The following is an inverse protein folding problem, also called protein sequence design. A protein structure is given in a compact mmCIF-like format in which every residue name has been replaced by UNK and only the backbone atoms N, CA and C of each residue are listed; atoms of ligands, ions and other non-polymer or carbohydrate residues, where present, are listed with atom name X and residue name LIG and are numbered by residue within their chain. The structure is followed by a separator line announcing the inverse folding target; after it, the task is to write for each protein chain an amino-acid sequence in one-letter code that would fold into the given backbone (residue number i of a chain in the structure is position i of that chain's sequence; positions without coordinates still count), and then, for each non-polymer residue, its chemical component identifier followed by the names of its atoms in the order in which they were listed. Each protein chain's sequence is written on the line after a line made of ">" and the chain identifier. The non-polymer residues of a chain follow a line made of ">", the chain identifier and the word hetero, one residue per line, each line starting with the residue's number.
data_IF_736906623950
#
_entry.id   IF_736906623950
#
_cell.length_a   1.000
_cell.length_b   1.000
_cell.length_c   1.000
_cell.angle_alpha   90.00
_cell.angle_beta   90.00
_cell.angle_gamma   90.00
#
_symmetry.space_group_name_H-M   'P 1'
#
loop_
_entity.id
_entity.type
_entity.pdbx_description
1 polymer ?
#
# COMPACT_ATOMS: atom_id res chain seq x y z
N UNK A 1 -15.92 -24.43 -7.87
CA UNK A 1 -15.55 -24.62 -6.10
C UNK A 1 -15.45 -23.15 -5.46
N UNK A 2 -16.05 -23.39 -4.59
CA UNK A 2 -15.45 -21.80 -3.91
C UNK A 2 -14.24 -21.83 -3.56
N UNK A 3 -14.21 -20.73 -2.97
CA UNK A 3 -12.74 -20.39 -2.56
C UNK A 3 -12.70 -20.74 -0.66
N UNK A 4 -11.09 -20.68 -0.29
CA UNK A 4 -10.86 -21.36 0.75
C UNK A 4 -9.82 -20.34 1.46
N UNK A 5 -10.05 -20.33 3.06
CA UNK A 5 -8.70 -19.95 3.55
C UNK A 5 -7.39 -20.91 3.73
N UNK A 6 -6.35 -19.76 3.15
CA UNK A 6 -4.91 -20.70 2.91
C UNK A 6 -4.36 -20.18 4.26
N UNK A 7 -3.20 -21.19 4.81
CA UNK A 7 -2.00 -21.06 5.33
C UNK A 7 -1.68 -19.30 5.27
N UNK A 8 -1.64 -18.53 6.84
CA UNK A 8 -1.19 -17.17 6.73
C UNK A 8 0.05 -16.93 6.32
N UNK A 9 0.60 -15.91 5.72
CA UNK A 9 2.37 -15.14 5.10
C UNK A 9 2.87 -14.28 6.22
N UNK A 10 4.07 -14.47 6.23
CA UNK A 10 4.73 -12.93 6.34
C UNK A 10 4.57 -12.05 5.56
N UNK A 11 5.14 -10.82 6.10
CA UNK A 11 4.91 -9.33 5.15
C UNK A 11 5.80 -9.57 4.29
N UNK A 12 6.96 -10.32 4.47
CA UNK A 12 8.72 -10.52 3.24
C UNK A 12 8.23 -10.85 2.28
N UNK A 13 7.15 -12.53 2.60
CA UNK A 13 6.49 -13.03 1.35
C UNK A 13 5.74 -12.18 0.75
N UNK A 14 4.42 -11.41 1.50
CA UNK A 14 3.55 -10.40 0.73
C UNK A 14 4.48 -10.05 -0.41
N UNK A 15 5.29 -8.82 0.22
CA UNK A 15 6.22 -7.94 -0.29
C UNK A 15 7.29 -8.76 -1.91
N UNK A 16 7.06 -9.80 -1.57
CA UNK A 16 8.51 -10.90 -2.91
C UNK A 16 7.01 -11.14 -3.77
N UNK A 17 6.21 -11.46 -3.01
CA UNK A 17 4.76 -11.65 -4.47
C UNK A 17 4.46 -10.75 -5.19
N UNK A 18 4.52 -9.51 -4.56
CA UNK A 18 4.25 -8.00 -4.94
C UNK A 18 5.71 -7.86 -6.04
N UNK A 19 6.56 -7.91 -5.67
CA UNK A 19 7.96 -7.73 -6.75
C UNK A 19 8.15 -8.40 -7.58
N UNK A 20 7.64 -9.50 -7.84
CA UNK A 20 7.65 -10.74 -8.52
C UNK A 20 6.21 -10.81 -9.64
N UNK A 21 5.55 -10.07 -9.34
CA UNK A 21 4.11 -9.63 -9.83
C UNK A 21 3.14 -11.08 -9.77
N UNK A 22 3.50 -11.75 -9.03
CA UNK A 22 2.54 -12.96 -8.09
C UNK A 22 0.81 -12.31 -7.66
N UNK A 23 1.50 -10.80 -7.05
CA UNK A 23 0.20 -10.07 -6.61
C UNK A 23 -0.03 -8.92 -7.46
N UNK A 24 -1.16 -8.93 -8.45
CA UNK A 24 -1.82 -7.56 -9.08
C UNK A 24 -2.65 -6.90 -8.40
N UNK A 25 -3.35 -5.84 -8.93
CA UNK A 25 -4.40 -5.07 -8.60
C UNK A 25 -5.62 -5.18 -9.49
N UNK A 26 -6.65 -5.86 -9.62
CA UNK A 26 -7.71 -5.83 -10.51
C UNK A 26 -8.31 -4.14 -11.06
N UNK A 27 -8.87 -3.84 -12.11
CA UNK A 27 -9.04 -2.60 -12.39
C UNK A 27 -10.15 -2.13 -11.84
N UNK A 28 -10.97 -3.05 -11.05
CA UNK A 28 -12.11 -2.64 -9.69
C UNK A 28 -11.60 -2.22 -8.56
N UNK A 29 -10.40 -2.31 -9.00
CA UNK A 29 -9.93 -1.33 -7.26
C UNK A 29 -9.86 -0.09 -6.87
N UNK A 30 -10.31 0.65 -6.10
CA UNK A 30 -9.93 2.34 -6.01
C UNK A 30 -8.55 2.82 -5.88
N UNK A 31 -8.10 3.72 -6.16
CA UNK A 31 -6.62 4.53 -6.16
C UNK A 31 -6.35 4.33 -4.68
N UNK A 32 -5.22 4.50 -4.17
CA UNK A 32 -4.65 4.70 -2.88
C UNK A 32 -4.88 5.31 -2.57
N UNK A 33 -5.45 5.94 -1.39
CA UNK A 33 -5.59 7.07 -0.82
C UNK A 33 -5.07 7.07 1.06
N UNK A 34 -4.29 6.41 1.23
CA UNK A 34 -4.11 5.89 2.78
C UNK A 34 -3.12 7.19 2.78
N UNK A 35 -2.57 7.99 3.88
CA UNK A 35 -2.04 8.73 4.16
C UNK A 35 -0.56 8.57 5.14
N UNK A 36 0.50 9.33 5.29
CA UNK A 36 1.37 9.19 5.70
C UNK A 36 1.38 8.64 7.18
N UNK A 37 0.23 9.18 7.74
CA UNK A 37 -0.22 8.79 9.74
C UNK A 37 -0.84 7.53 9.38
N UNK A 38 -1.64 7.01 8.23
CA UNK A 38 -2.59 5.85 8.44
C UNK A 38 -1.28 4.74 8.08
N UNK A 39 0.06 4.96 7.67
CA UNK A 39 0.80 4.08 7.03
C UNK A 39 1.74 3.75 8.37
N UNK A 40 2.40 5.00 9.02
CA UNK A 40 3.06 4.68 10.17
C UNK A 40 2.28 3.97 11.29
N UNK A 41 0.87 4.10 11.26
CA UNK A 41 0.06 3.24 12.72
C UNK A 41 -0.12 1.66 11.81
N UNK A 42 -0.35 1.77 10.44
CA UNK A 42 -0.23 0.20 10.67
C UNK A 42 1.39 -0.47 10.56
N UNK A 43 2.34 0.22 10.58
CA UNK A 43 3.35 -0.70 10.97
C UNK A 43 3.83 -0.38 12.85
N UNK A 44 3.06 0.24 13.20
CA UNK A 44 3.20 0.44 14.65
C UNK A 44 2.34 -0.54 15.37
N UNK A 45 1.53 -1.25 14.69
CA UNK A 45 0.26 -1.60 14.74
C UNK A 45 0.49 -3.35 14.46
N UNK A 46 1.04 -3.95 13.48
CA UNK A 46 2.27 -4.95 13.21
C UNK A 46 3.21 -5.03 14.37
N UNK A 47 3.89 -4.11 14.74
CA UNK A 47 5.05 -4.05 15.59
C UNK A 47 4.38 -4.75 16.99
N UNK A 48 3.43 -4.22 17.39
CA UNK A 48 2.52 -4.58 18.25
C UNK A 48 1.61 -5.43 18.73
N UNK A 49 1.84 -6.28 17.36
CA UNK A 49 1.21 -7.65 17.84
C UNK A 49 -0.37 -7.23 16.70
N UNK A 50 -0.96 -6.16 16.83
CA UNK A 50 -2.22 -6.25 16.54
C UNK A 50 -2.64 -6.84 15.18
N UNK A 51 -3.81 -7.40 15.08
CA UNK A 51 -4.30 -8.05 14.05
C UNK A 51 -4.35 -7.60 13.11
N UNK A 52 -4.26 -7.95 11.80
CA UNK A 52 -4.04 -7.11 10.40
C UNK A 52 -5.30 -7.54 9.82
N UNK A 53 -6.35 -7.06 9.42
CA UNK A 53 -7.66 -8.02 8.95
C UNK A 53 -6.32 -8.63 7.67
N UNK A 54 -7.78 -10.00 7.15
CA UNK A 54 -7.40 -10.42 6.36
C UNK A 54 -7.80 -10.19 5.12
N UNK A 55 -6.49 -10.68 4.14
CA UNK A 55 -6.85 -10.55 2.81
C UNK A 55 -7.60 -11.12 2.05
N UNK A 56 -8.41 -10.90 0.63
CA UNK A 56 -8.76 -11.13 -0.47
C UNK A 56 -8.23 -11.66 -1.52
N UNK A 57 -7.93 -12.78 -1.76
CA UNK A 57 -7.16 -12.37 -3.33
C UNK A 57 -8.39 -13.25 -4.68
N UNK A 58 -8.19 -13.33 -5.37
CA UNK A 58 -8.60 -13.92 -6.57
C UNK A 58 -7.43 -14.57 -7.38
N UNK A 59 -7.30 -16.31 -7.61
CA UNK A 59 -6.41 -16.30 -8.27
C UNK A 59 -6.79 -16.62 -9.43
N UNK A 60 -6.22 -16.02 -10.76
CA UNK A 60 -6.44 -15.97 -12.20
C UNK A 60 -5.57 -16.70 -12.92
N UNK A 61 -6.06 -17.79 -13.01
CA UNK A 61 -5.62 -18.68 -14.04
C UNK A 61 -6.08 -18.97 -16.04
N UNK A 62 -7.38 -18.40 -15.87
CA UNK A 62 -8.23 -18.52 -17.57
C UNK A 62 -7.27 -17.67 -18.07
N UNK A 63 -6.74 -17.70 -19.26
CA UNK A 63 -6.21 -16.97 -20.35
C UNK A 63 -7.50 -15.75 -20.86
N UNK A 64 -8.66 -16.09 -20.84
CA UNK A 64 -9.40 -15.22 -21.22
C UNK A 64 -9.62 -13.90 -20.54
N UNK A 65 -9.47 -14.36 -19.06
CA UNK A 65 -9.63 -13.19 -18.17
C UNK A 65 -8.22 -11.81 -18.06
N UNK A 66 -7.32 -13.17 -18.61
CA UNK A 66 -6.01 -12.70 -17.94
C UNK A 66 -5.68 -11.48 -19.74
N UNK A 67 -6.44 -12.05 -20.73
CA UNK A 67 -6.61 -11.03 -21.81
C UNK A 67 -7.60 -9.68 -21.86
N UNK A 68 -8.50 -10.41 -21.45
CA UNK A 68 -9.54 -9.63 -21.39
C UNK A 68 -10.30 -8.61 -20.40
N UNK A 69 -9.48 -8.63 -19.75
CA UNK A 69 -9.81 -7.83 -17.65
C UNK A 69 -8.46 -6.84 -17.13
N UNK A 70 -8.24 -5.68 -17.08
CA UNK A 70 -7.33 -4.93 -17.05
C UNK A 70 -6.74 -5.16 -15.59
N UNK A 71 -4.96 -4.86 -15.27
CA UNK A 71 -4.57 -5.52 -13.90
C UNK A 71 -3.52 -4.46 -14.03
N UNK A 72 -3.24 -3.99 -13.12
CA UNK A 72 -2.16 -3.05 -12.54
C UNK A 72 -0.97 -3.22 -11.28
N UNK A 73 0.43 -3.24 -11.63
CA UNK A 73 1.08 -3.31 -10.29
C UNK A 73 0.95 -2.61 -9.33
N UNK A 74 1.28 -2.33 -8.29
CA UNK A 74 1.25 -2.16 -6.82
C UNK A 74 2.36 -0.68 -6.93
N UNK A 75 1.64 0.11 -6.68
CA UNK A 75 2.59 1.55 -6.38
C UNK A 75 4.30 1.49 -5.24
N UNK A 76 5.34 1.81 -5.86
CA UNK A 76 6.43 1.86 -5.06
C UNK A 76 6.55 3.15 -4.89
N UNK A 77 6.44 4.24 -5.96
CA UNK A 77 6.66 5.72 -5.42
C UNK A 77 5.21 6.29 -5.52
N UNK A 78 4.55 6.33 -4.33
CA UNK A 78 3.65 7.60 -4.32
C UNK A 78 3.74 8.93 -4.29
N UNK A 79 3.12 9.59 -4.86
CA UNK A 79 3.36 10.94 -5.19
C UNK A 79 2.25 11.86 -5.23
N UNK A 80 2.13 12.56 -3.88
CA UNK A 80 0.77 13.36 -3.49
C UNK A 80 0.24 14.52 -4.76
N UNK A 81 -1.11 13.71 -5.92
CA UNK A 81 -1.43 14.53 -6.68
C UNK A 81 -1.01 14.12 -7.99
N UNK A 82 0.25 13.45 -8.24
CA UNK A 82 0.80 13.55 -9.63
C UNK A 82 1.45 11.93 -9.36
N UNK A 83 1.16 11.15 -8.61
CA UNK A 83 1.96 9.53 -8.26
C UNK A 83 0.83 8.70 -7.71
N UNK A 84 -0.68 9.15 -8.09
CA UNK A 84 -1.59 8.20 -7.42
C UNK A 84 -2.40 6.98 -8.11
N UNK A 85 -1.58 6.91 -9.61
CA UNK A 85 -2.12 5.85 -10.16
C UNK A 85 -1.45 4.59 -10.62
N UNK A 86 -2.17 3.48 -10.51
CA UNK A 86 -0.91 2.09 -10.10
C UNK A 86 -0.37 2.07 -11.89
N UNK A 87 1.15 1.29 -11.92
CA UNK A 87 1.11 1.23 -13.63
C UNK A 87 -0.02 -0.06 -14.25
N UNK A 88 -0.22 0.24 -15.43
CA UNK A 88 -0.89 -0.87 -16.11
C UNK A 88 0.08 -2.06 -16.43
N UNK A 89 -0.41 -3.14 -16.16
CA UNK A 89 0.40 -4.89 -16.35
C UNK A 89 0.09 -5.18 -17.77
N UNK A 90 0.57 -5.14 -18.85
CA UNK A 90 0.03 -6.55 -20.05
C UNK A 90 0.64 -8.26 -19.09
N UNK A 91 -0.83 -8.63 -19.00
CA UNK A 91 -0.85 -9.54 -18.51
C UNK A 91 -0.77 -10.85 -19.45
N UNK A 92 -0.40 -10.56 -20.73
CA UNK A 92 -0.05 -11.69 -22.06
C UNK A 92 0.94 -12.30 -21.84
N UNK A 93 1.05 -13.49 -21.79
CA UNK A 93 1.81 -14.63 -21.90
C UNK A 93 2.68 -14.65 -20.60
N UNK A 94 1.95 -13.92 -19.67
CA UNK A 94 2.24 -13.87 -17.51
C UNK A 94 1.65 -15.68 -17.36
N UNK A 95 2.26 -15.79 -16.24
CA UNK A 95 1.68 -17.32 -15.89
C UNK A 95 0.38 -16.69 -14.37
N UNK A 96 0.09 -18.08 -13.92
CA UNK A 96 -0.90 -17.95 -13.25
C UNK A 96 -0.53 -16.36 -12.05
N UNK A 97 -1.05 -15.92 -11.78
CA UNK A 97 -1.17 -14.81 -10.58
C UNK A 97 -2.43 -14.54 -9.66
N UNK A 98 -2.24 -13.90 -8.63
CA UNK A 98 -3.68 -13.85 -7.68
C UNK A 98 -3.86 -12.16 -7.98
N UNK A 99 -5.36 -11.73 -7.73
CA UNK A 99 -5.86 -10.24 -7.79
C UNK A 99 -5.54 -10.04 -6.78
N UNK A 100 -5.38 -8.79 -5.79
CA UNK A 100 -5.80 -8.41 -4.72
C UNK A 100 -7.22 -7.98 -4.36
N UNK A 101 -8.41 -8.44 -4.05
CA UNK A 101 -9.80 -8.39 -3.91
C UNK A 101 -10.14 -7.29 -2.98
N UNK A 102 -9.58 -7.65 -1.78
CA UNK A 102 -9.36 -6.59 -0.23
C UNK A 102 -8.07 -6.60 0.52
N UNK A 103 -8.05 -5.83 0.67
CA UNK A 103 -6.54 -5.48 1.42
C UNK A 103 -5.42 -4.61 0.78
N UNK A 104 -6.14 -4.07 -0.93
CA UNK A 104 -5.29 -3.23 -1.33
C UNK A 104 -4.28 -1.93 -0.50
N UNK A 105 -5.11 -0.89 0.23
CA UNK A 105 -4.42 -0.16 1.08
C UNK A 105 -3.23 -0.87 1.68
N UNK A 106 -3.73 -1.44 2.48
CA UNK A 106 -2.64 -2.04 3.27
C UNK A 106 -1.40 -2.65 2.89
N UNK A 107 -1.84 -3.57 2.03
CA UNK A 107 0.08 -4.08 1.01
C UNK A 107 0.32 -2.94 0.34
N UNK A 108 -0.31 -2.20 -0.27
CA UNK A 108 0.35 -0.86 -0.80
C UNK A 108 1.09 -0.42 0.00
N UNK A 109 0.69 0.13 1.24
CA UNK A 109 1.28 0.93 2.65
C UNK A 109 2.31 0.24 2.76
N UNK A 110 2.13 -1.09 3.11
CA UNK A 110 3.81 -2.04 3.33
C UNK A 110 4.61 -1.98 2.50
N UNK A 111 4.27 -2.27 1.23
CA UNK A 111 5.27 -2.27 -0.03
C UNK A 111 5.63 -0.62 -0.04
N UNK A 112 4.77 0.61 0.11
CA UNK A 112 5.61 1.37 -0.05
C UNK A 112 6.72 1.69 1.23
N UNK A 113 6.32 1.42 2.43
CA UNK A 113 7.04 1.50 3.42
C UNK A 113 8.49 0.37 3.45
N UNK A 114 8.40 -0.36 2.86
CA UNK A 114 9.13 -1.46 3.10
C UNK A 114 10.34 -1.66 1.67
N UNK A 115 9.67 -0.74 0.37
CA UNK A 115 10.62 -0.88 -0.76
C UNK A 115 10.36 0.52 -1.50
N UNK A 116 9.31 1.01 -1.29
CA UNK A 116 8.91 2.51 -1.76
C UNK A 116 9.60 3.92 -1.25
N UNK A 117 8.47 4.93 -1.20
CA UNK A 117 8.70 6.63 -1.25
C UNK A 117 7.64 6.62 -1.33
N UNK A 118 7.28 8.02 -0.13
CA UNK A 118 5.98 8.61 0.39
C UNK A 118 6.23 10.12 -0.25
N UNK A 119 6.02 10.62 -1.62
CA UNK A 119 6.07 12.56 -1.58
C UNK A 119 4.91 13.05 -1.04
N UNK A 120 5.04 13.72 -0.18
CA UNK A 120 4.05 14.51 0.10
C UNK A 120 4.66 16.60 0.15
N UNK A 121 3.83 17.47 -0.15
CA UNK A 121 4.11 18.71 -0.86
C UNK A 121 4.90 19.43 0.98
N UNK A 122 5.98 19.72 1.05
CA UNK A 122 6.27 21.02 1.75
C UNK A 122 5.45 22.01 2.50
N UNK A 123 5.31 21.77 3.39
CA UNK A 123 4.36 23.06 4.53
C UNK A 123 5.02 24.27 4.08
N UNK A 124 3.41 25.20 3.80
CA UNK A 124 3.70 26.35 3.39
C UNK A 124 4.24 26.82 1.96
N UNK A 125 4.36 25.85 1.54
CA UNK A 125 4.49 26.56 -0.47
C UNK A 125 3.12 25.94 -1.29
N UNK A 126 3.02 26.61 -1.76
CA UNK A 126 1.72 26.26 -3.07
C UNK A 126 1.52 25.43 -3.83
N UNK A 127 1.31 24.44 -4.13
CA UNK A 127 1.00 23.01 -4.99
C UNK A 127 1.42 23.79 -6.07
N UNK A 128 3.16 22.99 -6.77
CA UNK A 128 2.92 22.84 -8.16
C UNK A 128 2.25 22.60 -9.14
N UNK A 129 2.25 23.19 -9.77
CA UNK A 129 1.79 22.86 -11.87
C UNK A 129 1.83 21.86 -11.92
N UNK A 130 3.23 20.86 -11.96
CA UNK A 130 3.83 19.56 -12.43
C UNK A 130 4.25 18.49 -10.78
N UNK A 131 4.69 17.73 -11.11
CA UNK A 131 5.80 16.88 -9.66
C UNK A 131 6.75 17.25 -9.95
N UNK A 132 7.32 17.93 -8.58
CA UNK A 132 8.46 18.88 -8.66
C UNK A 132 8.93 18.35 -7.37
N UNK A 133 10.17 17.80 -7.43
CA UNK A 133 10.86 16.93 -6.28
C UNK A 133 11.41 17.81 -4.82
N UNK A 134 11.70 19.40 -5.75
CA UNK A 134 11.97 20.24 -4.24
C UNK A 134 11.16 20.61 -3.91
N UNK A 135 9.61 20.70 -4.15
CA UNK A 135 8.47 20.58 -3.04
C UNK A 135 7.45 19.68 -2.52
N UNK A 136 7.59 18.74 -3.62
CA UNK A 136 7.32 16.94 -3.44
C UNK A 136 8.27 15.91 -3.02
N UNK A 137 9.72 16.16 -2.65
CA UNK A 137 10.46 15.49 -2.02
C UNK A 137 10.03 13.70 -1.43
N UNK A 138 10.53 12.95 -2.51
CA UNK A 138 10.37 11.97 -1.67
C UNK A 138 11.09 11.35 -1.07
N UNK A 139 10.10 10.38 0.38
CA UNK A 139 10.37 10.21 1.67
C UNK A 139 10.59 8.61 1.24
N UNK A 140 11.53 7.85 2.84
CA UNK A 140 11.22 6.46 2.83
C UNK A 140 10.81 6.29 4.19
N UNK A 141 10.54 5.66 4.67
CA UNK A 141 9.93 5.06 5.90
C UNK A 141 11.17 4.51 6.96
N UNK A 142 10.92 5.70 8.02
CA UNK A 142 12.51 5.40 9.12
C UNK A 142 11.93 5.07 10.31
N UNK A 143 11.96 4.43 11.01
CA UNK A 143 12.08 3.98 12.58
C UNK A 143 12.68 4.36 13.61
N UNK A 144 12.46 5.18 14.58
CA UNK A 144 13.26 5.71 15.88
C UNK A 144 13.31 4.86 16.55
N UNK A 145 15.21 3.91 16.49
CA UNK A 145 15.58 3.26 18.01
C UNK A 145 15.72 4.07 18.95
N UNK A 146 16.16 5.23 19.34
CA UNK A 146 16.41 6.18 20.31
C UNK A 146 15.84 5.72 21.37
N UNK A 147 14.39 5.98 21.53
CA UNK A 147 13.54 5.51 22.63
C UNK A 147 11.86 5.34 21.65
N UNK A 148 10.56 4.72 23.18
CA UNK A 148 9.38 5.00 22.28
C UNK A 148 8.96 6.55 22.21
N UNK A 149 7.93 6.42 21.50
CA UNK A 149 6.81 7.68 21.80
C UNK A 149 6.57 7.72 23.61
N UNK A 150 6.83 9.06 23.92
CA UNK A 150 5.91 9.27 25.14
C UNK A 150 4.79 9.59 25.12
N UNK A 151 4.20 8.83 25.77
CA UNK A 151 2.82 8.23 25.85
C UNK A 151 1.93 9.96 26.34
N UNK A 152 2.43 11.00 27.31
CA UNK A 152 1.80 12.08 27.65
C UNK A 152 1.85 12.62 26.71
N UNK A 153 2.21 12.63 25.05
CA UNK A 153 1.97 13.49 23.89
C UNK A 153 1.82 12.97 22.63
N UNK A 154 1.17 11.35 23.26
CA UNK A 154 0.60 10.24 21.93
C UNK A 154 -1.11 10.48 22.24
N UNK A 155 -1.84 11.10 21.84
CA UNK A 155 -3.48 10.80 21.70
C UNK A 155 -3.49 9.40 20.90
N UNK A 156 -2.61 8.64 20.35
CA UNK A 156 -3.17 7.60 19.34
C UNK A 156 -2.29 6.32 19.85
N UNK A 157 -2.12 6.28 21.18
CA UNK A 157 -1.34 5.14 21.95
C UNK A 157 -0.20 4.36 21.07
N UNK A 158 0.36 5.26 20.45
CA UNK A 158 1.33 4.72 19.14
C UNK A 158 2.97 4.14 20.42
N UNK A 159 3.60 3.13 19.89
CA UNK A 159 4.90 3.31 21.05
C UNK A 159 6.14 3.00 19.89
N UNK A 160 5.88 3.12 18.48
CA UNK A 160 7.15 3.12 17.54
C UNK A 160 7.01 4.42 16.62
N UNK A 161 8.55 5.30 17.00
CA UNK A 161 8.05 6.41 16.45
C UNK A 161 8.53 6.17 14.87
N UNK A 162 7.85 6.02 14.01
CA UNK A 162 7.55 5.84 12.44
C UNK A 162 7.29 7.16 11.52
N UNK A 163 8.25 7.29 11.04
CA UNK A 163 7.98 8.71 10.00
C UNK A 163 8.86 8.39 8.60
N UNK A 164 8.44 9.36 7.85
CA UNK A 164 8.53 9.51 6.36
C UNK A 164 9.54 10.63 6.12
N UNK A 165 10.89 10.37 6.33
CA UNK A 165 11.74 11.08 5.79
C UNK A 165 12.55 11.12 4.74
N UNK A 166 13.03 12.43 4.32
CA UNK A 166 14.00 12.87 3.02
C UNK A 166 15.57 12.33 4.40
N UNK A 167 16.90 11.92 3.29
CA UNK A 167 18.01 11.78 3.87
C UNK A 167 18.40 12.56 4.35
N UNK A 168 18.17 14.35 4.15
CA UNK A 168 18.57 15.95 4.64
C UNK A 168 17.66 15.73 6.10
N UNK A 169 16.42 15.23 6.44
CA UNK A 169 16.24 15.29 7.18
C UNK A 169 16.61 14.15 8.52
N UNK A 170 16.52 13.25 8.22
CA UNK A 170 17.73 12.36 9.31
C UNK A 170 18.70 12.85 9.34
N UNK A 171 19.86 13.45 8.45
CA UNK A 171 21.23 13.59 8.69
C UNK A 171 20.55 15.10 9.77
N UNK A 172 20.24 15.72 9.75
CA UNK A 172 20.03 16.75 10.50
C UNK A 172 19.19 17.02 12.16
N UNK A 173 18.55 15.58 12.12
CA UNK A 173 18.30 14.96 13.42
C UNK A 173 18.60 14.40 13.95
N UNK A 174 19.69 13.41 13.22
CA UNK A 174 20.63 12.36 13.85
C UNK A 174 21.48 13.05 14.93
N UNK A 175 21.83 14.75 15.05
CA UNK A 175 22.32 15.51 15.70
C UNK A 175 21.94 15.62 16.63
N UNK A 176 20.45 15.09 17.28
CA UNK A 176 19.81 14.88 18.87
C UNK A 176 20.35 13.17 19.20
N UNK A 177 20.65 13.22 20.34
CA UNK A 177 20.65 12.02 21.10
C UNK A 177 19.63 11.06 21.26
N UNK A 178 18.48 11.57 20.97
CA UNK A 178 16.84 11.17 20.91
C UNK A 178 16.24 10.37 19.86
N UNK A 179 17.34 10.61 18.60
CA UNK A 179 17.29 10.52 17.38
C UNK A 179 18.02 9.36 17.20
N UNK A 180 17.66 8.21 16.76
CA UNK A 180 18.27 7.07 15.94
C UNK A 180 17.67 6.47 14.96
N UNK A 181 17.47 6.87 13.68
CA UNK A 181 16.85 6.36 11.90
C UNK A 181 17.46 5.21 11.91
N UNK A 182 16.12 4.14 12.09
CA UNK A 182 16.76 3.43 10.86
C UNK A 182 15.91 3.19 9.93
N UNK A 183 16.23 3.09 8.14
CA UNK A 183 15.42 3.07 7.19
C UNK A 183 14.63 1.79 7.22
N UNK A 184 13.57 1.26 7.41
CA UNK A 184 12.27 0.45 7.40
C UNK A 184 12.75 -0.76 6.86
N UNK A 185 12.91 -0.16 4.95
CA UNK A 185 13.06 -1.18 4.32
C UNK A 185 14.74 -1.94 4.20
N UNK A 186 15.83 -1.53 5.14
CA UNK A 186 17.04 -2.20 5.53
C UNK A 186 16.54 -3.50 6.38
N UNK A 187 15.68 -3.80 6.59
CA UNK A 187 15.57 -5.17 7.59
C UNK A 187 15.24 -6.23 6.02
N UNK A 188 14.57 -5.84 5.30
CA UNK A 188 14.98 -6.91 4.10
C UNK A 188 16.10 -7.38 3.30
N UNK A 189 16.92 -6.78 3.75
CA UNK A 189 18.64 -6.92 3.43
C UNK A 189 18.85 -7.78 4.58
N UNK A 190 18.72 -7.17 5.80
CA UNK A 190 19.30 -8.83 7.16
C UNK A 190 19.86 -10.03 6.51
N UNK A 191 20.13 -11.16 7.03
CA UNK A 191 20.15 -12.07 6.75
C UNK A 191 19.22 -12.96 7.10
N UNK A 192 18.61 -13.83 5.89
CA UNK A 192 17.55 -14.92 6.67
C UNK A 192 18.23 -15.85 7.24
N UNK A 193 17.87 -16.64 8.92
CA UNK A 193 18.21 -17.20 9.63
C UNK A 193 17.42 -18.02 10.35
N UNK A 194 18.05 -19.11 10.51
CA UNK A 194 16.67 -20.17 10.85
C UNK A 194 16.63 -20.10 12.26
N UNK A 195 17.87 -19.38 13.40
CA UNK A 195 17.53 -19.09 14.74
C UNK A 195 17.33 -17.90 15.43
N UNK A 196 16.62 -18.16 16.47
CA UNK A 196 15.76 -16.56 16.98
C UNK A 196 17.67 -15.39 17.51
N UNK A 197 18.44 -16.35 17.95
CA UNK A 197 20.01 -16.18 18.39
C UNK A 197 20.45 -15.30 17.87
N UNK A 198 20.47 -16.22 16.43
CA UNK A 198 21.39 -15.63 15.61
C UNK A 198 20.86 -13.54 14.44
N UNK A 199 19.56 -13.84 14.83
CA UNK A 199 18.32 -12.71 14.57
C UNK A 199 19.30 -11.34 15.61
N UNK A 200 19.54 -11.97 16.56
CA UNK A 200 19.63 -10.88 17.68
C UNK A 200 21.31 -10.58 17.75
N UNK A 201 22.47 -11.37 17.34
CA UNK A 201 23.61 -11.01 16.49
C UNK A 201 23.56 -10.24 15.78
N UNK A 202 22.77 -10.41 14.41
CA UNK A 202 22.88 -9.98 13.57
C UNK A 202 22.27 -8.14 13.75
N UNK A 203 21.41 -7.88 14.77
CA UNK A 203 20.75 -6.67 15.21
C UNK A 203 22.07 -6.37 16.38
N UNK A 204 22.91 -6.81 16.96
CA UNK A 204 23.62 -6.33 17.83
C UNK A 204 24.96 -5.81 16.99
N UNK A 205 25.21 -6.48 15.80
CA UNK A 205 26.59 -6.16 14.42
C UNK A 205 26.05 -4.49 13.85
N UNK A 206 24.90 -4.62 14.02
CA UNK A 206 24.56 -3.46 13.19
C UNK A 206 24.32 -2.40 13.99
N UNK A 207 23.93 -2.60 15.38
CA UNK A 207 24.01 -1.32 16.62
C UNK A 207 24.86 -1.15 16.57
N UNK A 208 25.87 -2.29 17.02
CA UNK A 208 27.52 -1.90 17.03
C UNK A 208 28.49 -0.99 16.37
N UNK A 209 28.05 -1.04 14.81
CA UNK A 209 28.21 -0.27 13.97
C UNK A 209 27.91 0.92 13.77
N UNK A 210 26.83 1.64 14.21
CA UNK A 210 26.24 2.75 14.93
C UNK A 210 26.09 3.53 16.19
N UNK A 211 27.29 2.54 16.84
CA UNK A 211 27.36 2.89 18.33
C UNK A 211 26.51 2.79 19.64
N UNK A 212 25.48 1.85 18.67
CA UNK A 212 24.45 1.82 19.64
C UNK A 212 23.68 0.68 20.40
N UNK A 213 25.19 -0.33 20.69
CA UNK A 213 24.70 -1.89 20.67
C UNK A 213 24.49 -1.74 22.18
N UNK A 214 24.93 -0.99 23.42
CA UNK A 214 24.28 -1.13 24.58
C UNK A 214 22.76 -0.51 24.59
N UNK A 215 22.37 0.15 23.82
CA UNK A 215 20.93 0.59 23.78
C UNK A 215 19.42 -0.63 24.17
N UNK A 216 19.16 -0.73 24.79
CA UNK A 216 18.15 -2.34 25.31
C UNK A 216 16.97 -1.40 24.37
N UNK A 217 15.99 -0.53 24.38
CA UNK A 217 15.04 0.10 23.65
C UNK A 217 15.55 -0.33 21.99
N UNK A 218 16.89 0.25 21.58
CA UNK A 218 17.03 -0.14 19.98
C UNK A 218 17.36 -1.66 19.66
N UNK A 219 17.42 -2.66 20.52
CA UNK A 219 18.07 -4.05 20.14
C UNK A 219 16.39 -4.26 20.16
N UNK A 220 15.89 -4.15 21.16
CA UNK A 220 14.33 -4.80 21.01
C UNK A 220 13.26 -4.23 20.16
N UNK A 221 13.23 -3.31 19.61
CA UNK A 221 12.89 -3.05 19.13
C UNK A 221 13.35 -3.20 17.72
N UNK A 222 14.62 -3.08 17.05
CA UNK A 222 15.23 -3.78 15.86
C UNK A 222 14.56 -5.45 15.18
N UNK A 223 15.10 -6.11 16.68
CA UNK A 223 14.15 -7.86 16.71
C UNK A 223 13.01 -7.86 16.35
N UNK A 224 12.07 -6.59 17.34
CA UNK A 224 10.96 -6.88 17.01
C UNK A 224 10.39 -6.16 15.88
N UNK A 225 11.01 -5.46 14.73
CA UNK A 225 10.41 -5.60 13.39
C UNK A 225 11.24 -6.35 12.31
N UNK A 226 12.27 -6.75 12.88
CA UNK A 226 12.49 -8.54 11.84
C UNK A 226 11.82 -9.40 12.38
N UNK A 227 11.35 -9.79 13.50
CA UNK A 227 10.11 -10.72 13.67
C UNK A 227 8.88 -10.42 13.10
N UNK A 228 8.37 -9.28 12.97
CA UNK A 228 7.46 -8.48 12.31
C UNK A 228 7.20 -8.88 11.07
N UNK A 229 7.79 -8.66 10.09
CA UNK A 229 8.13 -8.18 8.99
C UNK A 229 8.61 -9.55 8.02
N UNK A 230 9.35 -10.60 9.15
CA UNK A 230 9.91 -12.00 8.16
C UNK A 230 9.83 -12.77 8.95
N UNK A 231 9.28 -13.20 9.59
CA UNK A 231 9.09 -14.55 10.65
C UNK A 231 7.65 -14.57 10.89
N UNK A 232 6.96 -13.73 11.31
CA UNK A 232 5.39 -13.49 11.70
C UNK A 232 4.74 -13.56 10.75
N UNK A 233 3.79 -14.90 10.50
CA UNK A 233 2.90 -15.16 9.59
C UNK A 233 1.53 -14.44 9.89
N UNK A 234 1.54 -12.95 9.95
CA UNK A 234 0.81 -12.05 10.38
C UNK A 234 -0.18 -12.19 9.46
N UNK A 235 0.03 -11.96 8.11
CA UNK A 235 -0.95 -11.80 6.88
C UNK A 235 -1.99 -13.45 6.99
N UNK A 236 -3.21 -13.22 6.83
CA UNK A 236 -4.45 -14.12 6.94
C UNK A 236 -4.91 -13.69 5.60
N UNK A 237 -5.25 -14.89 4.73
CA UNK A 237 -6.25 -14.51 3.54
C UNK A 237 -7.06 -15.68 2.73
N UNK A 238 -7.54 -15.15 1.93
CA UNK A 238 -9.01 -15.94 1.96
C UNK A 238 -8.63 -16.44 0.03
N UNK A 239 -8.52 -17.16 -0.79
CA UNK A 239 -8.76 -17.42 -2.02
C UNK A 239 -9.73 -17.84 -2.68
N UNK A 240 -9.98 -16.82 -3.33
CA UNK A 240 -11.49 -17.54 -4.27
C UNK A 240 -10.94 -17.50 -5.78
N UNK A 241 -11.19 -19.01 -6.06
CA UNK A 241 -10.57 -19.59 -7.68
C UNK A 241 -11.69 -19.59 -8.43
N UNK A 242 -12.97 -19.36 -8.53
CA UNK A 242 -14.12 -19.28 -9.55
C UNK A 242 -13.54 -18.27 -10.80
N UNK A 243 -13.31 -18.52 -12.07
CA UNK A 243 -13.42 -17.64 -13.21
C UNK A 243 -14.27 -17.02 -13.76
N UNK A 244 -15.58 -16.36 -12.51
CA UNK A 244 -16.71 -16.31 -12.82
C UNK A 244 -16.77 -14.79 -12.56
N UNK A 245 -16.25 -13.28 -13.39
CA UNK A 245 -16.67 -12.02 -12.67
C UNK A 245 -17.59 -11.61 -12.17
N UNK A 246 -18.85 -12.40 -12.56
CA UNK A 246 -19.89 -11.69 -11.72
C UNK A 246 -19.68 -12.16 -10.08
N UNK A 247 -19.42 -13.80 -10.10
CA UNK A 247 -19.44 -14.01 -8.75
C UNK A 247 -17.65 -13.11 -8.05
N UNK A 248 -16.93 -12.71 -8.65
CA UNK A 248 -15.80 -12.20 -8.06
C UNK A 248 -16.31 -10.79 -7.70
N UNK A 249 -17.20 -9.90 -8.88
CA UNK A 249 -17.75 -8.65 -7.92
C UNK A 249 -18.49 -8.68 -7.59
N UNK A 250 -19.58 -9.53 -6.86
CA UNK A 250 -20.53 -9.46 -5.97
C UNK A 250 -19.58 -9.71 -4.40
N UNK A 251 -18.63 -10.76 -4.17
CA UNK A 251 -17.65 -11.04 -3.55
C UNK A 251 -17.03 -9.62 -3.18
N UNK A 252 -16.69 -8.37 -4.14
CA UNK A 252 -15.82 -7.18 -4.28
C UNK A 252 -16.80 -6.84 -3.29
N UNK A 253 -17.85 -6.52 -3.96
CA UNK A 253 -18.87 -5.55 -2.88
C UNK A 253 -19.32 -5.50 -2.11
N UNK A 254 -19.83 -7.52 -1.31
CA UNK A 254 -19.98 -7.57 -0.30
C UNK A 254 -18.68 -6.94 0.83
N UNK A 255 -17.93 -7.52 0.79
CA UNK A 255 -16.07 -7.39 1.03
C UNK A 255 -16.30 -5.57 1.65
N UNK A 256 -16.77 -4.96 0.89
CA UNK A 256 -16.45 -3.80 0.70
C UNK A 256 -17.80 -2.78 1.81
N UNK A 257 -18.81 -3.40 1.48
CA UNK A 257 -19.92 -2.67 2.77
C UNK A 257 -19.70 -2.76 3.69
N UNK A 258 -18.84 -3.34 4.67
CA UNK A 258 -18.45 -3.29 6.13
C UNK A 258 -17.39 -2.13 6.29
N UNK A 259 -16.95 -1.35 5.48
CA UNK A 259 -15.84 -0.25 5.41
C UNK A 259 -16.06 0.97 4.73
N UNK A 260 -15.23 1.61 4.35
CA UNK A 260 -15.57 2.69 3.40
C UNK A 260 -16.52 2.16 2.35
N UNK A 261 -17.22 2.55 2.46
CA UNK A 261 -18.21 2.67 1.53
C UNK A 261 -17.57 2.95 0.23
N UNK A 262 -17.97 1.72 -1.05
CA UNK A 262 -17.71 2.33 -2.10
C UNK A 262 -18.41 2.93 -2.93
N UNK A 263 -18.35 4.17 -3.77
CA UNK A 263 -18.71 5.03 -4.48
C UNK A 263 -19.65 4.32 -5.66
N UNK A 264 -21.17 5.10 -5.92
CA UNK A 264 -21.46 4.00 -7.15
C UNK A 264 -20.95 4.25 -8.25
N UNK A 265 -19.70 5.20 -8.17
CA UNK A 265 -18.91 5.47 -9.48
C UNK A 265 -17.45 4.67 -9.42
N UNK A 266 -17.52 4.34 -8.49
CA UNK A 266 -16.19 3.36 -8.31
C UNK A 266 -17.23 1.69 -8.69
N UNK A 267 -18.35 1.40 -8.47
CA UNK A 267 -18.93 0.20 -8.89
C UNK A 267 -18.90 0.09 -10.25
N UNK A 268 -19.31 1.23 -10.68
CA UNK A 268 -19.84 1.59 -12.24
C UNK A 268 -18.49 1.23 -13.05
N UNK A 269 -17.89 2.02 -12.55
CA UNK A 269 -16.22 1.91 -13.12
C UNK A 269 -15.66 0.59 -13.21
N UNK A 270 -15.89 -0.59 -12.28
CA UNK A 270 -15.19 -1.90 -12.02
C UNK A 270 -16.21 -2.70 -13.22
N UNK A 271 -17.44 -2.55 -13.83
CA UNK A 271 -18.53 -3.06 -14.54
C UNK A 271 -17.70 -2.71 -15.86
N UNK A 272 -17.43 -1.51 -15.96
CA UNK A 272 -17.34 -0.72 -17.56
C UNK A 272 -15.38 -1.54 -18.08
N UNK A 273 -14.93 -1.70 -16.86
CA UNK A 273 -13.21 -1.42 -17.06
C UNK A 273 -13.22 -3.31 -17.24
N UNK A 274 -14.95 -3.67 -16.79
CA UNK A 274 -14.71 -5.71 -17.20
C UNK A 274 -15.04 -5.42 -18.71
N UNK A 275 -15.36 -4.93 -19.46
CA UNK A 275 -16.39 -4.51 -20.99
C UNK A 275 -15.96 -3.53 -21.66
N UNK A 276 -15.12 -2.47 -21.10
CA UNK A 276 -14.12 -1.56 -22.13
C UNK A 276 -12.69 -1.32 -21.12
N UNK A 277 -11.68 -1.74 -22.02
CA UNK A 277 -10.17 -1.75 -21.62
C UNK A 277 -9.74 -0.28 -20.72
N UNK A 278 -10.43 0.71 -21.56
CA UNK A 278 -9.45 2.39 -21.74
C UNK A 278 -10.58 2.91 -20.79
N UNK A 279 -11.51 2.15 -19.95
CA UNK A 279 -12.64 2.85 -19.29
C UNK A 279 -11.97 3.55 -18.63
N UNK A 280 -11.52 3.12 -17.45
CA UNK A 280 -10.58 4.24 -16.28
C UNK A 280 -9.61 5.13 -17.76
N UNK A 281 -8.69 5.25 -18.01
CA UNK A 281 -7.93 5.73 -18.36
C UNK A 281 -8.67 7.25 -19.42
N UNK A 282 -10.02 6.64 -19.90
CA UNK A 282 -10.57 7.86 -20.75
C UNK A 282 -11.43 8.70 -19.33
N UNK A 283 -11.68 8.02 -18.58
CA UNK A 283 -12.36 8.82 -17.44
C UNK A 283 -11.55 9.96 -16.73
N UNK A 284 -10.26 9.50 -16.51
CA UNK A 284 -8.94 10.39 -16.13
C UNK A 284 -8.26 11.23 -16.87
N UNK A 285 -8.27 10.97 -18.41
CA UNK A 285 -8.45 11.89 -18.91
C UNK A 285 -9.06 13.53 -19.11
N UNK A 286 -10.68 12.79 -18.84
CA UNK A 286 -11.57 13.53 -19.12
C UNK A 286 -11.43 14.47 -17.67
N UNK A 287 -10.96 13.77 -16.13
CA UNK A 287 -11.21 14.46 -15.35
C UNK A 287 -9.89 15.45 -15.59
N UNK A 288 -8.73 14.78 -16.05
CA UNK A 288 -7.57 16.01 -15.72
C UNK A 288 -7.47 17.16 -17.19
N UNK A 289 -8.20 16.57 -18.15
CA UNK A 289 -8.57 17.89 -19.19
C UNK A 289 -9.18 18.93 -18.46
N UNK A 290 -10.73 19.11 -17.97
CA UNK A 290 -11.09 19.51 -17.58
C UNK A 290 -10.39 20.07 -15.96
N UNK A 291 -9.82 19.78 -15.25
CA UNK A 291 -8.63 20.32 -14.15
C UNK A 291 -7.69 21.01 -15.06
N UNK A 292 -7.65 21.12 -15.96
CA UNK A 292 -5.69 21.58 -16.21
C UNK A 292 -6.64 22.52 -16.97
N UNK A 293 -7.33 22.56 -18.47
CA UNK A 293 -7.70 23.17 -19.76
C UNK A 293 -8.80 24.29 -19.08
N UNK A 294 -9.95 23.41 -18.47
CA UNK A 294 -11.12 24.28 -18.29
C UNK A 294 -11.09 24.96 -16.76
N UNK A 295 -9.89 24.83 -16.20
CA UNK A 295 -9.66 24.98 -14.61
C UNK A 295 -11.10 24.95 -13.56
N UNK A 296 -11.78 23.76 -13.93
CA UNK A 296 -13.28 23.08 -13.15
C UNK A 296 -12.39 22.11 -12.35
N UNK A 297 -12.78 21.92 -10.90
CA UNK A 297 -12.29 20.78 -9.95
C UNK A 297 -14.00 19.94 -10.17
N UNK A 298 -13.78 18.66 -10.86
CA UNK A 298 -14.80 17.29 -11.42
C UNK A 298 -13.54 16.27 -10.51
N UNK A 299 -14.41 15.17 -9.60
CA UNK A 299 -14.26 13.92 -9.64
C UNK A 299 -14.69 12.52 -10.41
N UNK A 300 -14.37 11.58 -10.80
CA UNK A 300 -14.98 10.62 -11.50
C UNK A 300 -16.43 10.68 -11.50
N UNK A 301 -16.77 10.44 -10.00
CA UNK A 301 -17.88 10.60 -9.42
C UNK A 301 -19.17 11.29 -10.15
N UNK A 302 -18.72 12.94 -10.39
CA UNK A 302 -19.57 13.38 -11.43
C UNK A 302 -19.73 13.00 -12.66
N UNK A 303 -18.89 12.32 -13.15
CA UNK A 303 -18.26 12.17 -14.76
C UNK A 303 -19.44 10.92 -15.16
N UNK A 304 -19.00 10.00 -13.73
CA UNK A 304 -19.67 8.70 -14.11
C UNK A 304 -21.27 8.84 -14.05
N UNK A 305 -21.82 9.56 -13.02
CA UNK A 305 -23.09 10.50 -12.70
C UNK A 305 -23.80 10.95 -13.75
N UNK A 306 -23.14 11.66 -14.30
CA UNK A 306 -23.57 12.57 -15.87
C UNK A 306 -23.66 11.35 -17.03
N UNK A 307 -22.60 10.01 -17.50
CA UNK A 307 -22.15 9.20 -18.12
C UNK A 307 -23.54 8.73 -17.83
N UNK A 308 -24.12 7.81 -16.93
CA UNK A 308 -25.29 7.16 -16.80
C UNK A 308 -26.53 8.11 -16.62
N UNK A 309 -26.72 9.34 -16.61
CA UNK A 309 -27.80 10.28 -17.18
C UNK A 309 -27.82 10.57 -18.45
N UNK A 310 -26.98 10.64 -19.43
CA UNK A 310 -26.72 10.79 -20.55
C UNK A 310 -27.42 9.39 -21.50
N UNK A 311 -26.79 8.28 -20.65
CA UNK A 311 -27.45 6.80 -21.58
C UNK A 311 -29.12 6.68 -21.13
N UNK A 312 -29.66 7.47 -20.57
CA UNK A 312 -31.18 7.23 -19.88
C UNK A 312 -31.35 5.69 -19.11
N UNK A 313 -30.38 5.58 -18.43
CA UNK A 313 -29.72 4.20 -17.87
C UNK A 313 -31.01 4.49 -16.43
N UNK A 314 -32.28 3.61 -16.07
CA UNK A 314 -32.67 3.47 -14.93
C UNK A 314 -32.09 3.53 -13.39
N UNK A 315 -31.79 4.96 -13.13
CA UNK A 315 -30.85 5.12 -11.93
C UNK A 315 -31.86 4.60 -10.34
N UNK A 316 -32.17 3.18 -10.28
CA UNK A 316 -32.69 2.81 -9.02
C UNK A 316 -31.89 3.30 -7.80
N UNK A 317 -32.29 4.32 -6.95
CA UNK A 317 -31.81 5.17 -5.68
C UNK A 317 -30.77 3.61 -4.96
#
# INVERSE_FOLDING_TARGET
>A
MGGRYERAITIETAMRNISERRYLLPSIQRKFTWDIDQICRLFDSVMQHYPVNSLMLWKVDSAEIREGFQFYEFLTKYVDRFGENNPAFDTKGHGEFSAVIDGQQRLTSLYIGLKGSYAVKKPRIWWPKANDPSILPPRKLYLNLAAPLDPEHNDDQLIYDFQFLTEADVDRRTTDEKNLWFEVGRILMFPAVESDDEIVDHVLDYLGSVGQASNPFARKTLSRLYFAIRREEVLNYFVEESQDIGRVLDIFIRTNEGGTPLRPSDLLMSIMSASWEDARDRVDELVNFIRTELGFTIDRDLVMKAAVMLTNADIKP
#
